data_IF_714757555185
#
_entry.id   IF_714757555185
#
_cell.length_a   1.000
_cell.length_b   1.000
_cell.length_c   1.000
_cell.angle_alpha   90.00
_cell.angle_beta   90.00
_cell.angle_gamma   90.00
#
_symmetry.space_group_name_H-M   'P 1'
#
loop_
_entity.id
_entity.type
_entity.pdbx_description
1 polymer ?
#
# COMPACT_ATOMS: atom_id res chain seq x y z
N UNK A 1 25.14 13.38 10.69
CA UNK A 1 25.24 14.37 10.04
C UNK A 1 25.53 15.73 10.26
N UNK A 2 25.43 16.38 11.33
CA UNK A 2 26.13 17.00 12.26
C UNK A 2 27.37 16.48 12.81
N UNK A 3 27.78 15.52 13.18
CA UNK A 3 29.18 15.46 13.66
C UNK A 3 30.00 15.35 12.84
N UNK A 4 29.90 14.27 11.86
CA UNK A 4 30.48 13.51 10.65
C UNK A 4 31.21 15.19 9.88
N UNK A 5 29.72 15.82 9.46
CA UNK A 5 30.29 16.45 7.99
C UNK A 5 30.00 17.89 8.61
N UNK A 6 30.41 18.44 10.01
CA UNK A 6 30.26 20.12 9.95
C UNK A 6 29.37 20.90 9.56
N UNK A 7 28.29 20.31 8.95
CA UNK A 7 27.03 20.90 8.27
C UNK A 7 26.77 22.24 8.79
N UNK A 8 25.99 23.49 8.74
CA UNK A 8 25.35 24.30 9.15
C UNK A 8 23.86 23.33 10.13
N UNK A 9 23.24 23.96 11.10
CA UNK A 9 22.08 23.49 11.55
C UNK A 9 20.79 23.21 10.36
N UNK A 10 20.97 24.44 9.35
CA UNK A 10 19.57 24.97 8.64
C UNK A 10 20.21 23.94 7.42
N UNK A 11 21.10 23.67 6.57
CA UNK A 11 21.37 23.00 5.70
C UNK A 11 21.00 21.40 6.66
N UNK A 12 21.20 21.03 7.41
CA UNK A 12 21.09 19.32 8.27
C UNK A 12 19.53 19.09 7.88
N UNK A 13 18.78 20.75 8.76
CA UNK A 13 17.60 20.18 8.53
C UNK A 13 16.67 20.09 7.08
N UNK A 14 17.31 21.17 6.30
CA UNK A 14 16.65 21.50 4.49
C UNK A 14 17.31 19.60 4.30
N UNK A 15 18.03 18.90 4.42
CA UNK A 15 18.62 17.71 4.02
C UNK A 15 17.41 16.35 4.69
N UNK A 16 17.27 16.19 5.64
CA UNK A 16 16.13 15.58 6.55
C UNK A 16 14.96 15.75 6.38
N UNK A 17 14.45 17.12 6.16
CA UNK A 17 13.18 17.06 5.47
C UNK A 17 13.30 16.48 4.14
N UNK A 18 14.16 16.50 2.88
CA UNK A 18 14.09 16.34 1.87
C UNK A 18 14.26 14.89 1.60
N UNK A 19 14.91 14.07 2.68
CA UNK A 19 15.07 12.72 2.81
C UNK A 19 13.65 12.17 3.28
N UNK A 20 12.78 12.84 4.48
CA UNK A 20 11.32 12.72 4.61
C UNK A 20 10.40 13.32 3.27
N UNK A 21 10.61 13.46 2.25
CA UNK A 21 9.72 14.01 0.96
C UNK A 21 9.23 12.83 0.74
N UNK A 22 9.81 11.84 0.36
CA UNK A 22 8.67 10.44 0.04
C UNK A 22 7.60 10.42 1.22
N UNK A 23 7.69 10.89 2.17
CA UNK A 23 6.19 10.16 3.00
C UNK A 23 5.24 11.23 2.82
N UNK A 24 5.65 12.35 1.80
CA UNK A 24 4.30 13.06 1.75
C UNK A 24 3.77 13.19 0.71
N UNK A 25 4.35 12.06 -0.22
CA UNK A 25 3.51 11.89 -1.18
C UNK A 25 2.85 10.44 -1.38
N UNK A 26 2.62 9.43 -0.43
CA UNK A 26 1.76 8.68 -0.46
C UNK A 26 0.60 8.46 -1.23
N UNK A 27 -0.60 9.32 -1.50
CA UNK A 27 -1.49 9.12 -2.20
C UNK A 27 -1.12 9.11 -3.63
N UNK A 28 0.23 8.98 -4.35
CA UNK A 28 0.83 8.68 -5.15
C UNK A 28 1.06 7.33 -5.58
N UNK A 29 1.75 6.47 -4.63
CA UNK A 29 1.82 5.55 -4.43
C UNK A 29 0.71 4.43 -4.28
N UNK A 30 -0.37 5.27 -3.67
CA UNK A 30 -1.52 4.06 -3.68
C UNK A 30 -2.26 3.88 -4.64
N UNK A 31 -2.41 5.10 -5.53
CA UNK A 31 -3.02 5.24 -7.37
C UNK A 31 -2.08 4.44 -8.31
N UNK A 32 -1.03 4.45 -8.02
CA UNK A 32 0.18 4.09 -8.69
C UNK A 32 0.07 1.87 -8.24
N UNK A 33 -0.18 1.36 -7.26
CA UNK A 33 -0.61 0.35 -6.91
C UNK A 33 -1.75 -0.31 -7.31
N UNK A 34 -2.59 0.88 -7.47
CA UNK A 34 -4.12 0.16 -7.58
C UNK A 34 -4.69 0.13 -9.01
N UNK A 35 -3.94 1.34 -9.97
CA UNK A 35 -4.07 1.32 -11.52
C UNK A 35 -3.35 0.19 -12.54
N UNK A 36 -1.99 0.03 -11.52
CA UNK A 36 -0.74 -0.67 -12.28
C UNK A 36 -0.79 -2.19 -12.12
N UNK A 37 -1.85 -3.34 -12.64
CA UNK A 37 -1.10 -4.54 -11.49
C UNK A 37 0.19 -5.23 -12.92
N UNK A 38 1.10 -5.44 -11.79
CA UNK A 38 2.14 -5.56 -12.46
C UNK A 38 1.70 -7.79 -12.46
N UNK A 39 2.21 -8.36 -13.91
CA UNK A 39 1.96 -9.96 -14.13
C UNK A 39 1.18 -10.24 -13.17
N UNK A 40 -0.51 -10.02 -13.43
CA UNK A 40 -1.68 -10.26 -12.30
C UNK A 40 -1.66 -10.20 -10.82
N UNK A 41 -0.65 -9.83 -10.31
CA UNK A 41 -0.85 -9.29 -9.27
C UNK A 41 -0.91 -7.58 -8.63
N UNK A 42 -1.12 -7.58 -7.86
CA UNK A 42 -1.46 -5.82 -7.39
C UNK A 42 -1.05 -5.64 -6.31
N UNK A 43 -0.39 -6.07 -5.59
CA UNK A 43 0.78 -5.95 -4.48
C UNK A 43 1.79 -6.17 -3.89
N UNK A 44 1.86 -7.43 -4.15
CA UNK A 44 3.15 -8.20 -4.24
C UNK A 44 4.76 -7.81 -4.94
N UNK A 45 4.10 -7.49 -6.35
CA UNK A 45 4.90 -6.81 -6.63
C UNK A 45 5.83 -4.94 -6.49
N UNK A 46 5.16 -4.72 -6.24
CA UNK A 46 4.87 -3.55 -5.69
C UNK A 46 5.75 -3.59 -4.23
N UNK A 47 5.68 -4.55 -3.07
CA UNK A 47 6.24 -4.88 -1.99
C UNK A 47 7.99 -5.38 -2.07
N UNK A 48 7.69 -5.95 -3.35
CA UNK A 48 9.15 -6.53 -3.34
C UNK A 48 10.24 -5.25 -3.84
N UNK A 49 9.31 -4.25 -5.10
CA UNK A 49 10.28 -3.26 -5.50
C UNK A 49 10.59 -2.50 -4.39
N UNK A 50 9.45 -2.32 -3.14
CA UNK A 50 9.64 -1.15 -2.22
C UNK A 50 10.95 -1.46 -1.23
N UNK A 51 10.85 -2.93 -0.81
CA UNK A 51 12.07 -3.64 -0.49
C UNK A 51 13.28 -3.32 -0.79
N UNK A 52 13.25 -3.75 -2.10
CA UNK A 52 14.60 -3.29 -2.51
C UNK A 52 15.15 -2.12 -2.95
N UNK A 53 13.94 -1.00 -3.07
CA UNK A 53 14.57 0.08 -3.10
C UNK A 53 15.05 0.71 -1.54
N UNK A 54 14.23 -0.14 -0.75
CA UNK A 54 14.64 0.21 0.71
C UNK A 54 16.26 -0.91 1.29
N UNK A 55 16.63 -1.88 0.63
CA UNK A 55 17.63 -2.91 0.89
C UNK A 55 18.89 -2.37 0.30
N UNK A 56 18.86 -1.54 -0.77
CA UNK A 56 20.44 -1.24 -2.04
C UNK A 56 20.72 -0.01 -1.09
N UNK A 57 20.44 1.23 -0.91
CA UNK A 57 20.39 2.30 -0.45
C UNK A 57 21.22 1.74 1.21
N UNK A 58 20.78 1.32 2.04
CA UNK A 58 21.27 0.87 3.16
C UNK A 58 22.54 -0.23 2.98
N UNK A 59 22.91 -1.07 2.32
CA UNK A 59 23.88 -1.71 1.51
C UNK A 59 24.79 -0.85 0.94
N UNK A 60 24.39 -0.10 0.05
CA UNK A 60 24.83 0.59 -0.38
C UNK A 60 26.18 1.57 0.05
N UNK A 61 25.62 2.78 1.11
CA UNK A 61 25.82 3.18 2.24
C UNK A 61 26.82 2.12 3.03
N UNK A 62 26.64 1.60 3.52
CA UNK A 62 27.23 0.63 4.80
C UNK A 62 28.67 0.14 3.64
N UNK A 63 28.97 0.10 2.77
CA UNK A 63 29.91 -0.43 1.93
C UNK A 63 30.84 0.72 1.50
N UNK A 64 30.11 1.61 1.20
CA UNK A 64 30.81 2.93 0.29
C UNK A 64 31.12 3.84 1.47
N UNK A 65 32.47 4.33 1.91
CA UNK A 65 33.00 5.56 2.41
C UNK A 65 32.36 6.91 1.60
N UNK A 66 32.93 6.41 0.70
CA UNK A 66 32.57 8.02 -0.45
C UNK A 66 30.96 8.22 -0.30
N UNK A 67 30.40 7.57 -0.56
CA UNK A 67 29.23 7.77 -0.38
C UNK A 67 28.75 8.21 1.10
N UNK A 68 29.26 8.07 1.61
CA UNK A 68 28.85 8.72 3.14
C UNK A 68 29.68 10.16 3.08
N UNK A 69 30.33 9.97 2.84
CA UNK A 69 31.00 11.64 2.97
C UNK A 69 30.72 12.91 2.11
N UNK A 70 30.01 12.46 0.69
CA UNK A 70 28.94 13.73 0.31
C UNK A 70 27.63 13.71 0.47
N UNK A 71 27.35 14.61 1.27
CA UNK A 71 26.26 15.27 1.58
C UNK A 71 24.96 14.77 0.96
N UNK A 72 24.94 15.42 -0.55
CA UNK A 72 24.02 15.12 -1.55
C UNK A 72 23.86 13.85 -1.77
N UNK A 73 25.03 13.17 -2.03
CA UNK A 73 25.05 11.78 -2.32
C UNK A 73 24.10 10.65 -1.10
N UNK A 74 24.64 10.97 0.04
CA UNK A 74 24.53 10.60 1.47
C UNK A 74 22.32 10.73 1.36
N UNK A 75 22.34 11.63 1.16
CA UNK A 75 21.06 12.71 0.91
C UNK A 75 19.75 11.64 0.15
N UNK A 76 20.52 11.64 -1.23
CA UNK A 76 20.08 11.01 -2.06
C UNK A 76 19.29 9.28 -1.99
N UNK A 77 20.53 8.98 -1.12
CA UNK A 77 20.43 7.29 -1.05
C UNK A 77 19.12 7.41 0.62
N UNK A 78 19.43 8.03 1.38
CA UNK A 78 18.11 8.37 2.03
C UNK A 78 16.98 8.53 1.52
N UNK A 79 16.47 9.58 0.27
CA UNK A 79 15.53 9.42 0.29
C UNK A 79 14.85 8.51 -1.13
N UNK A 80 15.33 7.73 -1.68
CA UNK A 80 15.64 6.16 -2.33
C UNK A 80 15.11 5.22 -1.40
N UNK A 81 15.72 5.60 -0.08
CA UNK A 81 15.09 4.63 1.45
C UNK A 81 13.61 4.62 1.63
N UNK A 82 13.60 5.76 1.61
CA UNK A 82 12.30 6.69 2.11
C UNK A 82 11.64 6.50 1.32
N UNK A 83 11.61 6.23 0.09
CA UNK A 83 10.68 6.33 -1.15
C UNK A 83 10.03 4.72 -1.20
N UNK A 84 10.96 3.69 -1.00
CA UNK A 84 10.54 2.46 -0.54
C UNK A 84 9.85 2.19 0.63
N UNK A 85 10.55 2.61 1.91
CA UNK A 85 9.63 2.69 2.64
C UNK A 85 8.42 3.38 2.78
N UNK A 86 7.89 4.27 2.47
CA UNK A 86 6.52 4.70 2.03
C UNK A 86 6.22 4.23 1.07
N UNK A 87 6.43 3.40 -0.19
CA UNK A 87 5.62 3.08 -0.77
C UNK A 87 5.26 1.24 0.11
N UNK A 88 6.24 0.59 1.06
CA UNK A 88 5.67 -0.34 1.44
C UNK A 88 5.30 -0.09 2.45
N UNK A 89 4.41 0.47 3.45
CA UNK A 89 3.38 1.41 3.97
C UNK A 89 2.04 1.36 3.70
N UNK A 90 2.38 1.74 2.38
CA UNK A 90 0.76 1.90 1.47
C UNK A 90 0.83 1.15 1.16
N UNK A 91 1.36 -0.07 0.60
CA UNK A 91 0.88 -1.14 -0.15
C UNK A 91 0.34 -2.13 1.57
N UNK A 92 0.76 -1.94 1.64
CA UNK A 92 0.43 -3.06 3.59
C UNK A 92 -0.66 -2.43 4.07
N UNK A 93 -0.84 -1.07 4.17
CA UNK A 93 -2.16 -0.55 4.33
C UNK A 93 -2.91 -0.90 3.48
N UNK A 94 -2.90 -0.72 2.01
CA UNK A 94 -4.32 -1.43 1.41
C UNK A 94 -4.50 -2.89 1.16
N UNK A 95 -3.62 -3.77 1.52
CA UNK A 95 -3.47 -5.05 1.87
C UNK A 95 -4.38 -5.47 3.06
N UNK A 96 -4.16 -4.52 4.28
CA UNK A 96 -4.86 -4.47 5.83
C UNK A 96 -6.58 -3.86 4.86
N UNK A 97 -6.82 -3.43 4.14
CA UNK A 97 -8.16 -2.81 3.53
C UNK A 97 -8.91 -3.52 2.91
N UNK A 98 -8.18 -3.97 2.24
CA UNK A 98 -8.29 -5.67 1.28
C UNK A 98 -8.99 -6.53 2.28
N UNK A 99 -8.41 -6.34 3.21
CA UNK A 99 -8.07 -7.97 4.10
C UNK A 99 -9.88 -7.47 5.01
N UNK A 100 -9.61 -6.61 5.54
CA UNK A 100 -10.82 -6.35 6.56
C UNK A 100 -12.01 -6.47 5.63
N UNK A 101 -12.20 -5.24 4.44
CA UNK A 101 -13.41 -6.10 3.65
C UNK A 101 -13.64 -7.01 3.20
N UNK A 102 -12.54 -8.15 2.94
CA UNK A 102 -13.31 -9.28 2.96
C UNK A 102 -13.79 -10.26 3.78
N UNK A 103 -12.78 -9.94 5.03
CA UNK A 103 -13.58 -10.24 6.55
C UNK A 103 -15.04 -10.26 6.75
N UNK A 104 -15.32 -9.03 6.14
CA UNK A 104 -16.89 -8.29 6.71
C UNK A 104 -16.73 -7.28 7.94
N UNK A 105 -17.77 -6.40 8.29
CA UNK A 105 -17.95 -4.99 9.16
C UNK A 105 -17.03 -5.42 10.52
N UNK A 106 -17.48 -6.90 10.71
CA UNK A 106 -17.70 -7.06 12.15
C UNK A 106 -16.25 -7.54 12.95
N UNK A 107 -14.92 -7.84 11.63
CA UNK A 107 -13.88 -8.12 11.69
C UNK A 107 -12.73 -6.98 11.85
N UNK A 108 -13.48 -5.81 11.50
CA UNK A 108 -12.28 -4.47 11.10
C UNK A 108 -11.83 -4.08 11.97
N UNK A 109 -12.67 -4.03 13.44
CA UNK A 109 -11.77 -3.58 14.39
C UNK A 109 -10.89 -3.89 14.70
N UNK A 110 -10.97 -5.67 14.58
CA UNK A 110 -9.53 -6.73 14.89
C UNK A 110 -8.33 -6.91 13.87
N UNK A 111 -8.95 -6.91 12.83
CA UNK A 111 -8.15 -6.73 12.34
C UNK A 111 -7.00 -5.20 12.18
N UNK A 112 -7.59 -4.34 12.31
CA UNK A 112 -6.64 -3.25 12.71
C UNK A 112 -5.84 -2.83 13.81
N UNK A 113 -6.55 -3.34 14.46
CA UNK A 113 -6.05 -3.52 16.05
C UNK A 113 -5.10 -4.43 16.00
N UNK A 114 -4.96 -5.78 15.74
CA UNK A 114 -4.33 -6.66 15.67
C UNK A 114 -3.19 -6.29 14.44
N UNK A 115 -3.32 -5.72 13.40
CA UNK A 115 -2.05 -4.57 12.72
C UNK A 115 -1.46 -3.42 13.45
N UNK A 116 -1.85 -2.26 14.07
CA UNK A 116 -1.58 -1.95 15.01
C UNK A 116 -0.76 -2.37 16.35
N UNK A 117 -0.73 -3.69 17.36
CA UNK A 117 -0.12 -3.89 17.27
C UNK A 117 0.67 -4.63 16.93
N UNK A 118 0.62 -5.50 15.98
CA UNK A 118 2.26 -6.07 15.19
C UNK A 118 3.51 -4.59 15.07
N UNK A 119 2.41 -3.80 14.57
CA UNK A 119 3.30 -2.31 14.24
C UNK A 119 3.87 -2.07 15.69
N UNK A 120 3.21 -2.06 16.96
CA UNK A 120 4.03 -1.93 17.96
C UNK A 120 5.02 -2.88 18.60
N UNK A 121 4.54 -4.31 18.25
CA UNK A 121 5.78 -5.14 18.17
C UNK A 121 6.90 -4.89 17.47
N UNK A 122 6.97 -4.45 16.40
CA UNK A 122 8.24 -4.26 15.40
C UNK A 122 8.50 -2.69 15.52
N UNK A 123 8.12 -1.84 16.01
CA UNK A 123 8.57 -0.90 16.61
C UNK A 123 9.48 -0.69 18.02
N UNK A 124 9.01 -1.60 19.10
CA UNK A 124 10.10 -2.15 20.11
C UNK A 124 11.00 -2.79 19.86
N UNK A 125 11.35 -3.77 19.36
CA UNK A 125 12.48 -4.23 18.29
C UNK A 125 13.21 -3.97 18.00
N UNK A 126 12.34 -2.68 16.55
CA UNK A 126 13.10 -1.54 16.10
C UNK A 126 13.78 -0.49 16.81
N UNK A 127 13.38 0.02 17.96
CA UNK A 127 13.84 0.61 19.02
C UNK A 127 15.27 0.52 19.73
N UNK A 128 15.13 -1.03 20.33
CA UNK A 128 15.66 -1.36 21.32
C UNK A 128 17.17 -1.82 20.27
N UNK A 129 17.15 -2.18 18.89
CA UNK A 129 18.20 -2.39 18.39
C UNK A 129 18.61 -1.34 17.60
N UNK A 130 18.36 0.00 17.30
CA UNK A 130 18.82 1.46 16.91
C UNK A 130 19.31 1.76 18.13
N UNK A 131 19.08 1.92 19.01
CA UNK A 131 19.81 2.24 20.29
C UNK A 131 21.05 1.56 21.24
N UNK A 132 20.44 0.04 20.81
CA UNK A 132 21.76 -0.48 20.86
C UNK A 132 23.03 -0.42 20.03
N UNK A 133 22.52 -0.70 18.85
CA UNK A 133 23.51 -0.43 17.43
C UNK A 133 24.24 1.16 17.60
N UNK A 134 22.97 2.39 17.92
CA UNK A 134 23.85 3.61 17.71
C UNK A 134 24.95 3.37 18.88
N UNK A 135 24.76 3.07 20.22
CA UNK A 135 25.52 3.59 21.57
C UNK A 135 26.71 2.50 21.54
N UNK A 136 27.33 1.03 20.45
CA UNK A 136 28.29 -0.12 21.04
C UNK A 136 28.49 -0.26 19.44
N UNK A 137 27.92 0.29 18.23
CA UNK A 137 28.77 -0.08 16.72
C UNK A 137 28.84 1.12 16.11
N UNK A 138 29.99 0.81 15.32
CA UNK A 138 30.63 1.71 14.36
C UNK A 138 29.58 2.11 13.30
N UNK A 139 29.65 3.34 12.56
CA UNK A 139 28.19 3.56 11.79
C UNK A 139 28.19 2.82 10.77
N UNK A 140 29.54 2.24 9.93
CA UNK A 140 29.86 1.81 8.87
C UNK A 140 28.72 0.09 9.19
N UNK A 141 28.99 -0.86 10.80
CA UNK A 141 28.40 -1.47 10.99
C UNK A 141 26.97 -1.74 11.37
N UNK A 142 26.35 -0.36 11.74
CA UNK A 142 25.04 -0.02 11.50
C UNK A 142 24.40 -0.21 10.54
N UNK A 143 24.92 0.61 8.69
CA UNK A 143 24.10 0.62 7.87
C UNK A 143 24.35 -1.13 7.60
N UNK A 144 24.96 -1.48 7.44
CA UNK A 144 24.85 -2.93 6.99
C UNK A 144 23.95 -4.12 8.32
N UNK A 145 23.95 -3.87 8.98
CA UNK A 145 22.86 -4.50 10.13
C UNK A 145 21.14 -4.31 10.03
N UNK A 146 21.26 -2.87 9.65
CA UNK A 146 20.16 -2.14 8.83
C UNK A 146 19.49 -2.99 7.78
N UNK A 147 20.43 -3.24 7.08
CA UNK A 147 20.30 -3.60 5.63
C UNK A 147 19.50 -5.17 5.72
N UNK A 148 20.09 -5.67 6.86
CA UNK A 148 19.38 -6.88 7.40
C UNK A 148 17.83 -7.33 7.06
N UNK A 149 17.75 -5.96 7.78
CA UNK A 149 15.74 -5.89 8.16
C UNK A 149 14.92 -5.81 6.78
N UNK A 150 15.32 -4.56 5.80
CA UNK A 150 14.61 -5.00 4.27
C UNK A 150 14.96 -6.02 3.72
N UNK A 151 16.04 -6.72 4.22
CA UNK A 151 15.95 -8.05 3.34
C UNK A 151 15.21 -9.33 3.92
N UNK A 152 15.20 -9.41 5.53
CA UNK A 152 14.33 -9.78 6.17
C UNK A 152 12.90 -9.75 5.48
N UNK A 153 12.40 -8.56 4.91
CA UNK A 153 10.95 -8.16 4.55
C UNK A 153 11.13 -8.75 2.83
N UNK A 154 12.00 -8.58 2.36
CA UNK A 154 12.18 -8.96 0.99
C UNK A 154 11.78 -10.28 0.84
N UNK A 155 12.50 -11.53 1.34
CA UNK A 155 12.32 -12.96 2.34
C UNK A 155 10.88 -13.01 2.21
N UNK A 156 9.93 -12.24 3.41
CA UNK A 156 8.54 -12.18 3.42
C UNK A 156 7.48 -12.18 2.73
N UNK A 157 7.67 -11.55 1.99
CA UNK A 157 7.41 -10.85 0.90
C UNK A 157 6.93 -12.24 -0.12
N UNK A 158 8.00 -13.32 -0.15
CA UNK A 158 7.81 -13.93 -0.99
C UNK A 158 6.87 -14.98 -0.56
N UNK A 159 6.56 -15.18 0.61
CA UNK A 159 5.48 -16.03 1.26
C UNK A 159 4.11 -15.04 1.39
N UNK A 160 3.78 -13.83 0.77
CA UNK A 160 2.41 -13.47 0.43
C UNK A 160 2.31 -13.97 -0.83
N UNK A 161 0.97 -15.01 -0.55
CA UNK A 161 0.02 -15.20 -1.15
C UNK A 161 -1.23 -14.54 -1.90
N UNK A 162 -0.47 -14.21 -3.32
CA UNK A 162 -2.26 -13.44 -3.56
C UNK A 162 -3.13 -14.69 -4.47
N UNK A 163 -3.96 -14.03 -4.55
CA UNK A 163 -4.97 -14.85 -5.35
C UNK A 163 -4.64 -14.23 -6.71
N UNK A 164 -4.74 -15.19 -7.59
CA UNK A 164 -4.81 -14.11 -8.76
C UNK A 164 -6.29 -14.13 -9.26
N UNK A 165 -6.52 -12.68 -9.35
CA UNK A 165 -7.98 -12.63 -10.05
C UNK A 165 -7.74 -12.51 -11.34
N UNK A 166 -7.69 -13.46 -12.15
CA UNK A 166 -7.53 -13.59 -13.60
C UNK A 166 -7.50 -15.42 -13.70
N UNK A 167 -8.69 -15.86 -13.63
CA UNK A 167 -9.23 -17.14 -14.89
C UNK A 167 -10.53 -17.33 -14.45
N UNK A 168 -10.80 -17.32 -13.28
CA UNK A 168 -12.85 -17.87 -12.78
C UNK A 168 -13.62 -16.80 -13.17
N UNK A 169 -13.22 -15.64 -12.80
CA UNK A 169 -14.03 -14.69 -13.27
C UNK A 169 -14.71 -14.20 -15.37
N UNK A 170 -13.63 -15.18 -15.87
CA UNK A 170 -14.14 -15.11 -17.24
C UNK A 170 -15.21 -16.30 -17.61
N UNK A 171 -15.22 -17.50 -16.66
CA UNK A 171 -16.25 -18.55 -16.68
C UNK A 171 -17.59 -18.47 -16.48
N UNK A 172 -17.71 -17.56 -14.85
CA UNK A 172 -18.84 -17.47 -14.09
C UNK A 172 -20.08 -16.02 -15.44
N UNK A 173 -18.89 -15.29 -15.97
CA UNK A 173 -20.05 -14.45 -16.46
C UNK A 173 -20.14 -14.82 -17.97
N UNK A 174 -19.63 -15.86 -18.44
CA UNK A 174 -19.81 -16.39 -19.55
C UNK A 174 -20.85 -17.38 -19.66
N UNK A 175 -21.02 -17.91 -18.46
CA UNK A 175 -22.19 -18.65 -18.27
C UNK A 175 -23.88 -18.01 -17.86
N UNK A 176 -23.58 -16.85 -17.36
CA UNK A 176 -24.76 -15.91 -17.30
C UNK A 176 -25.00 -14.83 -18.16
N UNK A 177 -24.46 -14.40 -19.06
CA UNK A 177 -24.52 -13.75 -20.35
C UNK A 177 -25.41 -14.20 -21.69
N UNK A 178 -25.87 -15.84 -21.33
CA UNK A 178 -26.18 -16.94 -22.74
C UNK A 178 -27.71 -17.42 -22.00
N UNK A 179 -27.96 -16.84 -20.86
CA UNK A 179 -29.51 -17.19 -20.18
C UNK A 179 -30.69 -15.58 -20.32
N UNK A 180 -30.19 -15.05 -20.78
CA UNK A 180 -30.64 -13.46 -20.37
C UNK A 180 -31.51 -13.17 -21.63
N UNK A 181 -31.34 -13.80 -22.61
CA UNK A 181 -31.97 -12.85 -24.16
C UNK A 181 -32.29 -13.58 -24.79
N UNK A 182 -33.72 -14.27 -24.62
CA UNK A 182 -35.16 -14.39 -25.09
C UNK A 182 -36.03 -14.27 -24.18
N UNK A 183 -36.52 -13.26 -24.17
CA UNK A 183 -37.88 -12.61 -23.67
C UNK A 183 -38.12 -11.01 -23.70
N UNK A 184 -38.71 -10.60 -24.44
CA UNK A 184 -39.60 -9.91 -24.97
C UNK A 184 -40.13 -9.57 -26.20
N UNK A 185 -41.41 -10.14 -26.20
CA UNK A 185 -42.20 -9.42 -27.43
C UNK A 185 -44.00 -10.15 -27.34
N UNK A 186 -44.66 -10.15 -26.58
CA UNK A 186 -46.23 -9.67 -26.91
C UNK A 186 -46.72 -10.49 -25.97
N UNK A 187 -47.52 -9.08 -25.37
CA UNK A 187 -48.99 -8.65 -24.65
C UNK A 187 -49.89 -8.25 -25.64
N UNK A 188 -50.60 -8.87 -25.92
CA UNK A 188 -52.16 -8.88 -26.17
C UNK A 188 -52.78 -9.70 -26.03
N UNK A 189 -54.30 -9.87 -25.79
CA UNK A 189 -55.39 -10.43 -26.01
C UNK A 189 -55.29 -11.93 -25.79
N UNK A 190 -56.71 -12.54 -24.62
CA UNK A 190 -58.00 -12.89 -25.22
C UNK A 190 -58.06 -15.13 -24.65
N UNK A 191 -58.49 -14.96 -23.62
CA UNK A 191 -59.67 -15.74 -23.25
C UNK A 191 -58.95 -17.55 -24.34
N UNK A 192 -59.18 -18.60 -23.84
CA UNK A 192 -59.82 -19.97 -24.57
C UNK A 192 -59.08 -21.17 -23.62
N UNK A 193 -60.07 -22.17 -23.36
CA UNK A 193 -59.52 -23.22 -22.78
C UNK A 193 -59.17 -24.32 -24.00
N UNK A 194 -58.36 -25.39 -23.55
CA UNK A 194 -57.93 -26.72 -23.99
C UNK A 194 -57.49 -27.36 -23.97
N UNK A 195 -57.14 -28.69 -23.91
CA UNK A 195 -56.28 -29.61 -23.53
C UNK A 195 -54.92 -29.65 -24.87
N UNK A 196 -54.14 -30.15 -24.99
CA UNK A 196 -53.18 -31.64 -25.28
C UNK A 196 -52.95 -31.37 -26.48
N UNK A 197 -52.07 -31.60 -27.28
CA UNK A 197 -51.71 -32.93 -28.17
C UNK A 197 -49.94 -32.64 -28.23
N UNK A 198 -49.49 -34.34 -28.18
CA UNK A 198 -48.34 -34.67 -29.11
C UNK A 198 -48.30 -34.26 -30.50
N UNK A 199 -47.17 -34.44 -31.31
CA UNK A 199 -46.76 -35.13 -32.75
C UNK A 199 -45.37 -35.10 -32.45
N UNK A 200 -44.68 -36.59 -32.38
CA UNK A 200 -43.77 -37.01 -33.00
C UNK A 200 -43.18 -36.94 -34.61
N UNK A 201 -41.95 -36.46 -34.97
CA UNK A 201 -41.79 -37.14 -36.19
C UNK A 201 -39.85 -36.81 -36.47
N UNK A 202 -39.39 -37.71 -36.41
CA UNK A 202 -37.97 -37.97 -37.00
C UNK A 202 -37.80 -37.67 -38.39
N UNK A 203 -36.26 -37.27 -38.35
CA UNK A 203 -35.44 -37.64 -39.85
C UNK A 203 -34.13 -37.03 -39.58
N UNK A 204 -33.57 -38.41 -40.48
CA UNK A 204 -32.06 -38.53 -40.52
C UNK A 204 -31.73 -37.48 -41.99
N UNK A 205 -29.91 -37.45 -42.01
CA UNK A 205 -29.01 -37.48 -42.80
C UNK A 205 -28.05 -36.92 -43.05
N UNK A 206 -26.49 -37.00 -43.00
CA UNK A 206 -26.02 -36.97 -44.25
C UNK A 206 -24.99 -35.63 -44.37
N UNK A 207 -23.56 -35.31 -43.94
CA UNK A 207 -22.82 -34.90 -44.33
C UNK A 207 -22.54 -33.82 -45.56
N UNK A 208 -21.62 -32.96 -45.17
CA UNK A 208 -20.82 -31.87 -46.44
C UNK A 208 -19.35 -31.73 -45.81
N UNK A 209 -18.58 -32.69 -46.34
CA UNK A 209 -16.83 -31.99 -46.28
C UNK A 209 -17.04 -30.82 -47.43
N UNK A 210 -16.21 -29.65 -46.64
CA UNK A 210 -15.14 -29.16 -47.45
C UNK A 210 -14.08 -28.06 -46.87
N UNK A 211 -13.13 -28.02 -47.59
CA UNK A 211 -11.74 -27.77 -46.86
C UNK A 211 -11.83 -25.93 -46.82
N UNK A 212 -10.98 -25.32 -46.20
CA UNK A 212 -10.08 -24.53 -46.12
C UNK A 212 -8.90 -24.06 -45.32
N UNK A 213 -8.02 -24.35 -45.81
CA UNK A 213 -6.69 -23.29 -46.19
C UNK A 213 -5.79 -22.81 -45.49
N UNK A 214 -4.98 -23.22 -44.95
CA UNK A 214 -3.62 -22.76 -44.12
C UNK A 214 -3.42 -21.62 -44.49
N UNK A 215 -3.65 -20.29 -43.89
CA UNK A 215 -2.86 -19.11 -44.28
C UNK A 215 -1.80 -18.50 -42.82
N UNK A 216 -0.40 -18.89 -43.06
CA UNK A 216 0.43 -17.95 -42.51
C UNK A 216 -0.31 -16.98 -41.45
N UNK A 217 0.16 -17.30 -40.38
CA UNK A 217 0.67 -16.40 -39.22
C UNK A 217 1.55 -15.85 -39.28
N UNK A 218 1.50 -14.39 -39.83
CA UNK A 218 3.01 -13.76 -40.00
C UNK A 218 2.48 -12.26 -39.11
N UNK A 219 3.16 -12.43 -37.98
CA UNK A 219 3.74 -11.64 -36.85
C UNK A 219 3.57 -9.85 -37.47
N UNK A 220 2.47 -9.57 -36.80
CA UNK A 220 1.47 -8.42 -36.70
C UNK A 220 1.22 -7.88 -35.87
N UNK A 221 1.41 -8.13 -34.31
CA UNK A 221 0.73 -7.46 -33.44
C UNK A 221 1.34 -7.09 -32.04
N UNK A 222 2.65 -6.14 -32.17
CA UNK A 222 3.40 -5.90 -30.83
C UNK A 222 3.22 -4.64 -30.84
N UNK A 223 3.01 -3.73 -31.89
CA UNK A 223 2.73 -1.93 -31.67
C UNK A 223 1.66 -1.75 -31.30
N UNK A 224 0.44 -2.09 -31.57
CA UNK A 224 -1.16 -1.53 -31.33
C UNK A 224 -1.77 -2.11 -30.51
N UNK A 225 -1.27 -3.46 -29.52
CA UNK A 225 -1.23 -3.79 -27.83
C UNK A 225 -0.89 -2.72 -27.01
N UNK A 226 0.52 -2.44 -27.02
CA UNK A 226 1.66 -1.85 -26.33
C UNK A 226 0.11 0.10 -26.57
N UNK A 227 0.15 0.69 -27.27
CA UNK A 227 -0.07 1.93 -27.74
C UNK A 227 -1.85 2.37 -26.63
N UNK A 228 -2.52 0.79 -27.13
CA UNK A 228 -3.52 0.88 -26.56
C UNK A 228 -3.84 0.76 -24.82
N UNK A 229 -2.69 -0.41 -24.58
CA UNK A 229 -2.84 -0.25 -22.67
C UNK A 229 -1.97 0.80 -22.33
N UNK A 230 -1.22 1.78 -22.72
CA UNK A 230 -1.01 2.97 -22.15
C UNK A 230 -2.09 3.68 -22.28
N UNK A 231 -2.78 4.00 -23.31
CA UNK A 231 -3.98 5.39 -23.63
C UNK A 231 -5.20 4.58 -22.23
N UNK A 232 -5.31 3.37 -21.91
CA UNK A 232 -5.79 2.99 -20.88
C UNK A 232 -5.62 3.42 -19.92
N UNK A 233 -4.33 3.27 -19.26
CA UNK A 233 -3.12 3.28 -18.40
C UNK A 233 -3.35 5.00 -17.95
N UNK A 234 -3.31 5.92 -18.80
CA UNK A 234 -3.49 7.25 -18.55
C UNK A 234 -4.59 7.65 -18.12
N UNK A 235 -6.04 7.34 -18.68
CA UNK A 235 -7.16 7.29 -18.31
C UNK A 235 -7.50 6.52 -17.08
N UNK A 236 -6.84 5.40 -16.53
CA UNK A 236 -6.81 5.31 -15.18
C UNK A 236 -6.56 5.46 -14.40
N UNK A 237 -5.34 6.31 -14.42
CA UNK A 237 -4.67 7.56 -13.38
C UNK A 237 -5.35 8.76 -13.07
N UNK A 238 -5.76 9.09 -14.44
CA UNK A 238 -6.44 10.77 -14.59
C UNK A 238 -8.00 10.21 -13.83
N UNK A 239 -8.43 9.53 -14.10
CA UNK A 239 -10.02 9.22 -13.13
C UNK A 239 -9.33 8.51 -11.84
N UNK A 240 -8.74 7.67 -11.23
CA UNK A 240 -8.07 8.12 -9.83
C UNK A 240 -8.24 8.86 -9.52
N UNK A 241 -7.60 9.76 -10.09
CA UNK A 241 -7.11 11.14 -9.43
C UNK A 241 -8.10 12.15 -9.29
N UNK A 242 -9.06 12.45 -10.52
CA UNK A 242 -10.10 12.72 -10.39
C UNK A 242 -11.04 12.76 -9.48
N UNK A 243 -11.52 11.24 -9.10
CA UNK A 243 -12.32 10.59 -8.28
C UNK A 243 -11.61 10.73 -6.74
N UNK A 244 -10.49 11.27 -6.66
CA UNK A 244 -9.99 11.19 -5.23
C UNK A 244 -9.91 13.16 -4.98
N UNK A 245 -9.74 14.16 -6.76
CA UNK A 245 -9.92 15.31 -5.91
C UNK A 245 -11.76 15.66 -6.17
N UNK A 246 -12.60 14.88 -6.56
CA UNK A 246 -13.97 14.59 -6.03
C UNK A 246 -14.19 14.18 -4.58
N UNK A 247 -13.41 13.95 -4.27
CA UNK A 247 -14.20 12.99 -2.94
C UNK A 247 -13.17 14.24 -1.75
N UNK A 248 -12.05 14.92 -2.06
CA UNK A 248 -11.53 16.28 -1.58
C UNK A 248 -12.66 17.02 -1.51
N UNK A 249 -13.19 17.48 -1.91
CA UNK A 249 -14.34 18.44 -2.13
C UNK A 249 -15.88 18.25 -1.62
N UNK A 250 -16.11 16.99 -1.03
CA UNK A 250 -17.00 16.73 0.16
C UNK A 250 -16.81 17.35 1.22
N UNK A 251 -17.80 18.05 1.70
CA UNK A 251 -17.94 19.27 2.79
C UNK A 251 -17.55 17.88 4.13
N UNK A 252 -17.78 17.31 4.14
CA UNK A 252 -17.87 15.86 5.14
C UNK A 252 -16.37 15.67 5.27
N UNK A 253 -15.74 15.94 4.51
CA UNK A 253 -14.46 15.08 4.21
C UNK A 253 -13.39 16.66 4.84
N UNK A 254 -13.78 17.63 3.66
CA UNK A 254 -12.93 19.15 3.67
C UNK A 254 -13.28 19.82 5.38
N UNK A 255 -13.78 19.88 5.93
CA UNK A 255 -13.94 20.86 7.38
C UNK A 255 -13.59 19.50 8.21
N UNK A 256 -13.81 18.61 8.50
CA UNK A 256 -12.09 17.98 9.17
C UNK A 256 -10.89 18.05 8.71
N UNK A 257 -10.81 17.79 7.48
CA UNK A 257 -8.88 18.29 6.68
C UNK A 257 -8.37 19.55 7.02
N UNK A 258 -9.55 20.39 7.09
CA UNK A 258 -9.85 22.13 7.16
C UNK A 258 -9.47 22.15 8.65
N UNK A 259 -10.28 21.89 9.58
CA UNK A 259 -9.69 21.56 10.87
C UNK A 259 -8.30 21.07 11.75
N UNK A 260 -8.06 19.54 11.06
CA UNK A 260 -6.72 19.52 10.97
C UNK A 260 -5.86 20.04 10.56
N UNK A 261 -5.97 21.26 9.38
CA UNK A 261 -4.67 21.80 8.99
C UNK A 261 -4.68 22.87 9.51
N UNK A 262 -5.70 23.65 10.54
CA UNK A 262 -5.76 24.61 11.05
C UNK A 262 -5.17 24.26 12.39
N UNK A 263 -5.42 22.96 12.96
CA UNK A 263 -5.20 23.06 14.43
C UNK A 263 -3.22 22.68 14.40
N UNK A 264 -2.76 21.95 13.29
CA UNK A 264 -1.27 21.50 13.15
C UNK A 264 -0.62 23.22 12.35
N UNK A 265 -1.16 23.99 11.77
CA UNK A 265 -0.83 25.70 11.65
C UNK A 265 -0.41 26.26 13.27
N UNK A 266 -1.64 26.29 14.11
CA UNK A 266 -1.56 26.77 15.17
C UNK A 266 -0.38 26.58 16.61
N UNK A 267 0.01 25.18 15.98
CA UNK A 267 0.38 24.44 17.04
C UNK A 267 1.85 24.32 17.10
N UNK A 268 3.12 25.25 17.38
CA UNK A 268 4.34 24.79 16.43
C UNK A 268 4.46 23.87 17.04
N UNK A 269 5.44 23.46 16.03
CA UNK A 269 6.31 22.01 15.92
C UNK A 269 7.34 21.21 16.85
N UNK A 270 6.24 20.70 18.23
CA UNK A 270 7.20 20.64 19.49
C UNK A 270 8.79 19.68 18.72
N UNK A 271 7.98 18.82 18.12
CA UNK A 271 9.44 17.89 17.61
C UNK A 271 10.41 18.65 17.73
N UNK A 272 10.85 19.48 16.59
CA UNK A 272 11.85 20.53 16.07
C UNK A 272 12.45 20.44 17.50
N UNK A 273 11.97 21.24 18.38
CA UNK A 273 12.40 22.10 19.60
C UNK A 273 12.67 20.77 20.38
N UNK A 274 12.16 19.93 20.59
CA UNK A 274 12.44 18.71 21.70
C UNK A 274 13.75 18.21 21.56
N UNK A 275 13.63 17.81 19.69
CA UNK A 275 15.21 17.28 19.67
C UNK A 275 16.25 18.29 19.70
N UNK A 276 16.06 19.84 19.24
CA UNK A 276 17.30 20.35 19.68
C UNK A 276 17.43 20.64 21.13
N UNK A 277 16.34 20.53 21.83
CA UNK A 277 16.90 20.77 23.50
C UNK A 277 17.32 19.44 24.22
N UNK A 278 17.16 17.72 23.17
CA UNK A 278 17.25 16.90 23.42
C UNK A 278 18.52 16.31 23.31
N UNK A 279 19.38 17.12 22.44
CA UNK A 279 20.24 16.53 21.84
C UNK A 279 21.89 17.64 22.43
N UNK A 280 21.09 19.24 22.45
CA UNK A 280 22.17 20.01 22.46
C UNK A 280 22.25 20.29 23.72
N UNK A 281 20.99 20.53 24.65
CA UNK A 281 20.96 20.80 25.86
C UNK A 281 21.23 19.87 27.06
N UNK A 282 20.74 19.02 27.02
CA UNK A 282 20.66 17.59 27.85
C UNK A 282 22.06 16.76 27.63
N UNK A 283 22.38 16.74 25.73
CA UNK A 283 23.70 15.55 25.79
C UNK A 283 22.36 13.97 25.63
N UNK A 284 21.47 13.85 25.87
CA UNK A 284 20.82 12.45 26.28
C UNK A 284 21.61 11.44 25.39
N UNK A 285 21.87 10.22 25.94
CA UNK A 285 22.60 9.36 25.15
C UNK A 285 21.84 8.85 23.86
N UNK A 286 22.08 8.44 22.98
CA UNK A 286 21.34 7.28 21.86
C UNK A 286 20.54 6.30 22.26
N UNK A 287 21.23 5.54 23.89
CA UNK A 287 20.04 4.52 24.15
C UNK A 287 19.11 4.81 24.66
N UNK A 288 19.30 6.25 25.58
CA UNK A 288 18.52 6.68 26.66
C UNK A 288 17.05 7.11 25.47
N UNK A 289 17.38 7.37 24.38
CA UNK A 289 16.43 7.71 23.24
C UNK A 289 15.41 6.63 22.84
N UNK A 290 16.29 5.67 22.34
CA UNK A 290 15.82 4.43 21.95
C UNK A 290 14.49 3.88 22.95
N UNK A 291 14.77 4.05 24.23
CA UNK A 291 14.40 2.96 25.55
C UNK A 291 13.41 4.39 25.66
N UNK A 292 13.31 5.25 25.48
CA UNK A 292 11.82 6.20 25.84
C UNK A 292 10.96 6.00 24.52
N UNK A 293 11.69 5.58 22.96
CA UNK A 293 10.34 5.40 22.07
C UNK A 293 9.81 3.80 22.77
N UNK A 294 10.33 3.15 23.18
CA UNK A 294 10.04 1.66 23.64
C UNK A 294 8.62 2.08 24.59
N UNK A 295 8.43 2.92 25.51
CA UNK A 295 7.90 3.32 26.39
C UNK A 295 6.42 3.74 25.46
N UNK A 296 7.07 4.38 24.17
CA UNK A 296 5.85 5.04 23.54
C UNK A 296 4.79 3.72 22.39
N UNK A 297 6.17 2.68 22.34
CA UNK A 297 5.35 1.54 21.52
C UNK A 297 4.67 0.76 22.64
N UNK A 298 4.77 0.67 23.87
CA UNK A 298 4.47 0.07 24.98
C UNK A 298 2.79 0.37 25.29
N UNK A 299 2.86 1.99 25.16
CA UNK A 299 1.63 2.56 25.51
C UNK A 299 0.78 2.67 24.43
N UNK A 300 0.79 2.51 23.13
CA UNK A 300 0.63 2.12 22.08
C UNK A 300 -0.62 0.84 22.06
N UNK A 301 0.19 -0.60 22.19
CA UNK A 301 0.13 -1.55 22.43
C UNK A 301 -0.89 -1.95 23.80
N UNK A 302 -0.53 -1.09 24.94
CA UNK A 302 -1.44 -1.20 25.70
C UNK A 302 -3.16 -0.42 25.78
N UNK A 303 -2.94 0.35 24.74
CA UNK A 303 -3.90 1.47 24.30
C UNK A 303 -5.10 0.52 23.64
N UNK A 304 -4.62 -0.28 22.17
CA UNK A 304 -4.54 -1.03 21.77
C UNK A 304 -5.35 -2.21 21.77
N UNK A 305 -4.78 -2.81 23.32
CA UNK A 305 -5.66 -3.52 24.47
C UNK A 305 -6.74 -3.23 24.97
N UNK A 306 -6.50 -1.98 25.56
CA UNK A 306 -8.05 -1.63 26.40
C UNK A 306 -9.25 -1.30 25.89
N UNK A 307 -8.82 -0.79 24.37
CA UNK A 307 -9.71 -0.38 23.38
C UNK A 307 -10.30 -1.56 22.85
N UNK A 308 -9.51 -2.85 22.68
CA UNK A 308 -10.38 -4.13 22.11
C UNK A 308 -11.38 -4.93 23.21
N UNK A 309 -10.84 -4.78 24.78
CA UNK A 309 -11.48 -5.25 25.66
C UNK A 309 -12.43 -4.48 26.11
N UNK A 310 -12.44 -3.09 26.16
CA UNK A 310 -13.41 -2.44 27.12
C UNK A 310 -14.83 -1.18 26.23
N UNK A 311 -13.56 -0.90 24.78
CA UNK A 311 -14.28 0.55 24.22
C UNK A 311 -15.23 0.28 22.97
N UNK A 312 -14.29 -1.02 22.12
CA UNK A 312 -14.84 -2.11 20.57
C UNK A 312 -16.00 -2.17 21.27
N UNK A 313 -17.30 -2.78 22.31
CA UNK A 313 -18.05 -3.43 22.30
C UNK A 313 -19.19 -2.18 22.67
N UNK A 314 -18.67 -1.07 23.15
CA UNK A 314 -19.86 0.20 24.18
C UNK A 314 -19.86 0.92 22.44
N UNK A 315 -21.16 1.53 22.54
CA UNK A 315 -21.47 2.06 21.77
C UNK A 315 -21.29 3.52 22.10
N UNK A 316 -21.20 4.37 20.93
CA UNK A 316 -20.68 5.54 21.21
C UNK A 316 -21.05 6.44 22.42
N UNK A 317 -22.03 6.61 22.22
CA UNK A 317 -23.15 7.26 23.20
C UNK A 317 -23.15 6.91 24.38
N UNK A 318 -23.21 5.69 24.61
CA UNK A 318 -22.27 5.60 26.26
C UNK A 318 -21.22 6.15 26.86
N UNK A 319 -20.32 6.28 25.81
CA UNK A 319 -19.27 6.92 26.05
C UNK A 319 -19.02 8.33 26.37
N UNK A 320 -19.25 9.37 25.81
CA UNK A 320 -20.02 10.62 25.90
C UNK A 320 -21.25 10.87 26.34
N UNK A 321 -21.87 10.43 27.31
CA UNK A 321 -22.51 10.96 28.16
C UNK A 321 -22.05 10.35 29.43
#
# INVERSE_FOLDING_TARGET
MKDIMKLSPSTSQFLVSAAFFPWSIKPIYGIVSDCIPIKQRKRVPYLIISSGLSLFPWLIIGLSEHLRSSSNLFTLMLIVQNLGSAMADVVIDAMIAEAVRSAGSEFAGDLQSLSWSSMAVGGIFGSLLGGYALSNLPINAIYIIFSALPLFQLVTCVFVKESSKGFDSTIDNAAHDHADDQNIDSAFAGQGSGESFKYVSTRRRKGARKKNKRRTLSKRSEGHEKHNKSVNLYSSLKSAFISLCTAFKQPAILRPMAWFFISNSAVPNISTVMFYYQTEVLHLEASFLGTARVIGWFSLMLGTYIYNRYLKHKKLRNILM
#
